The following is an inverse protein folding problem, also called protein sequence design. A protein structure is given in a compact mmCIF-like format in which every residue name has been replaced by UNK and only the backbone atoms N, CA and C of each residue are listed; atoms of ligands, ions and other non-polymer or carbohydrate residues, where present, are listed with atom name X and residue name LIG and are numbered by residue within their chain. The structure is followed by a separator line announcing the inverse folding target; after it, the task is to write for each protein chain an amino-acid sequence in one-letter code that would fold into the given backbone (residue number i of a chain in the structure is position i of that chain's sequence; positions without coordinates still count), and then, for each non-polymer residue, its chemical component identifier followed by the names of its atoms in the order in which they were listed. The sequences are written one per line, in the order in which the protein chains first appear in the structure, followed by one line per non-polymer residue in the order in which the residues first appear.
data_IF_977176655231
#
_entry.id   IF_977176655231
#
_cell.length_a   1.000
_cell.length_b   1.000
_cell.length_c   1.000
_cell.angle_alpha   90.00
_cell.angle_beta   90.00
_cell.angle_gamma   90.00
#
_symmetry.space_group_name_H-M   'P 1'
#
loop_
_entity.id
_entity.type
_entity.pdbx_description
1 polymer ?
#
# COMPACT_ATOMS: atom_id res chain seq x y z
N UNK A 1 -11.33 -5.92 -23.94
CA UNK A 1 -10.91 -5.00 -22.20
C UNK A 1 -9.70 -5.41 -22.14
N UNK A 2 -9.33 -4.79 -21.32
CA UNK A 2 -7.47 -4.72 -20.83
C UNK A 2 -7.69 -5.66 -19.41
N UNK A 3 -6.25 -6.19 -19.20
CA UNK A 3 -5.98 -7.53 -18.24
C UNK A 3 -6.35 -6.91 -16.97
N UNK A 4 -5.94 -5.98 -16.94
CA UNK A 4 -5.62 -5.38 -15.54
C UNK A 4 -6.87 -5.28 -14.47
N UNK A 5 -7.91 -4.83 -15.46
CA UNK A 5 -9.68 -4.82 -14.19
C UNK A 5 -10.80 -6.66 -14.48
N UNK A 6 -9.92 -7.06 -15.06
CA UNK A 6 -10.73 -8.45 -15.45
C UNK A 6 -11.55 -8.77 -14.35
N UNK A 7 -10.53 -9.33 -13.29
CA UNK A 7 -11.19 -10.18 -11.67
C UNK A 7 -11.92 -9.34 -11.34
N UNK A 8 -11.97 -8.03 -11.35
CA UNK A 8 -12.66 -7.19 -10.14
C UNK A 8 -13.96 -7.05 -11.14
N UNK A 9 -13.90 -7.10 -12.15
CA UNK A 9 -15.56 -7.23 -13.42
C UNK A 9 -16.03 -8.29 -12.73
N UNK A 10 -15.20 -9.64 -13.05
CA UNK A 10 -15.71 -10.89 -12.52
C UNK A 10 -16.82 -11.10 -11.54
N UNK A 11 -16.01 -10.24 -10.38
CA UNK A 11 -16.25 -10.47 -9.48
C UNK A 11 -17.33 -9.55 -8.87
N UNK A 12 -17.53 -8.51 -9.29
CA UNK A 12 -18.82 -7.48 -9.58
C UNK A 12 -19.94 -7.83 -10.50
N UNK A 13 -19.45 -8.78 -11.37
CA UNK A 13 -20.62 -9.93 -11.78
C UNK A 13 -21.30 -10.58 -11.49
N UNK A 14 -20.60 -11.49 -11.00
CA UNK A 14 -21.15 -12.00 -9.63
C UNK A 14 -21.97 -11.86 -8.94
N UNK A 15 -21.55 -10.72 -7.95
CA UNK A 15 -21.89 -10.06 -6.89
C UNK A 15 -23.33 -9.29 -7.48
N UNK A 16 -23.59 -8.77 -8.68
CA UNK A 16 -25.03 -8.25 -9.21
C UNK A 16 -25.59 -9.53 -9.04
N UNK A 17 -25.41 -11.08 -9.99
CA UNK A 17 -25.94 -11.43 -10.34
C UNK A 17 -26.90 -12.52 -9.09
N UNK A 18 -25.90 -12.45 -7.59
CA UNK A 18 -26.53 -12.67 -6.73
C UNK A 18 -27.43 -11.86 -5.96
N UNK A 19 -27.27 -10.64 -6.30
CA UNK A 19 -28.17 -9.60 -5.79
C UNK A 19 -29.87 -9.29 -5.95
N UNK A 20 -30.34 -8.68 -5.12
CA UNK A 20 -31.44 -8.70 -4.94
C UNK A 20 -32.12 -8.00 -5.97
N UNK A 21 -31.12 -6.55 -6.51
CA UNK A 21 -31.75 -5.69 -7.67
C UNK A 21 -31.40 -6.09 -9.38
N UNK A 22 -31.01 -7.23 -9.64
CA UNK A 22 -30.80 -8.09 -10.33
C UNK A 22 -31.78 -9.36 -10.02
N UNK A 23 -32.35 -9.86 -9.25
CA UNK A 23 -32.87 -11.30 -8.88
C UNK A 23 -34.45 -10.84 -8.38
N UNK A 24 -34.63 -9.73 -8.00
CA UNK A 24 -36.20 -9.86 -7.59
C UNK A 24 -36.43 -8.59 -8.22
N UNK A 25 -35.61 -7.60 -8.64
CA UNK A 25 -36.37 -6.20 -9.16
C UNK A 25 -36.30 -6.68 -11.16
N UNK A 26 -35.42 -7.49 -11.23
CA UNK A 26 -35.28 -8.25 -12.80
C UNK A 26 -34.53 -6.85 -13.51
N UNK A 27 -33.70 -5.66 -13.12
CA UNK A 27 -33.07 -4.50 -13.60
C UNK A 27 -31.80 -5.47 -13.78
N UNK A 28 -31.54 -4.25 -15.55
CA UNK A 28 -30.13 -4.96 -15.86
C UNK A 28 -28.81 -4.40 -14.79
N UNK A 29 -27.45 -5.16 -15.00
CA UNK A 29 -26.84 -4.84 -14.17
C UNK A 29 -26.49 -3.56 -14.27
N UNK A 30 -26.32 -2.67 -15.39
CA UNK A 30 -25.63 -1.85 -15.59
C UNK A 30 -26.86 -0.49 -14.74
N UNK A 31 -27.86 -1.40 -15.14
CA UNK A 31 -28.98 0.14 -14.24
C UNK A 31 -28.91 -0.11 -12.55
N UNK A 32 -28.39 -1.20 -11.99
CA UNK A 32 -28.33 -1.30 -10.86
C UNK A 32 -26.74 -0.66 -10.10
N UNK A 33 -26.22 -0.26 -11.15
CA UNK A 33 -25.15 0.44 -10.70
C UNK A 33 -25.05 1.87 -11.11
N UNK A 34 -26.22 2.59 -11.16
CA UNK A 34 -26.96 3.70 -11.50
C UNK A 34 -27.26 4.10 -10.41
N UNK A 35 -27.36 5.70 -9.68
CA UNK A 35 -28.13 6.51 -8.45
C UNK A 35 -29.65 6.06 -9.12
N UNK A 36 -30.90 5.59 -8.25
CA UNK A 36 -30.68 5.68 -6.61
C UNK A 36 -30.18 4.03 -6.36
N UNK A 37 -30.29 3.08 -7.33
CA UNK A 37 -30.72 1.91 -6.67
C UNK A 37 -28.92 1.57 -6.54
N UNK A 38 -28.38 2.19 -6.92
CA UNK A 38 -26.64 1.97 -6.31
C UNK A 38 -26.38 1.47 -4.41
N UNK A 39 -27.38 2.49 -3.80
CA UNK A 39 -27.13 2.95 -2.19
C UNK A 39 -27.96 1.23 -1.60
N UNK A 40 -29.20 0.53 -2.66
CA UNK A 40 -29.55 -0.29 -2.00
C UNK A 40 -28.70 -1.79 -2.11
N UNK A 41 -28.33 -1.84 -2.83
CA UNK A 41 -26.95 -2.62 -3.05
C UNK A 41 -26.60 -3.43 -1.63
N UNK A 42 -26.24 -4.29 -1.46
CA UNK A 42 -25.17 -4.99 -0.48
C UNK A 42 -23.59 -4.44 -0.58
N UNK A 43 -23.12 -4.34 0.63
CA UNK A 43 -21.93 -3.51 1.39
C UNK A 43 -20.87 -4.18 0.06
N UNK A 44 -20.97 -5.42 0.07
CA UNK A 44 -19.41 -6.68 -0.78
C UNK A 44 -19.69 -5.63 -2.43
N UNK A 45 -21.09 -5.21 -2.85
CA UNK A 45 -21.38 -5.03 -4.15
C UNK A 45 -20.73 -3.64 -4.29
N UNK A 46 -21.31 -2.43 -3.00
CA UNK A 46 -20.61 -1.40 -3.21
C UNK A 46 -19.09 -1.22 -3.27
N UNK A 47 -18.50 -2.19 -2.83
CA UNK A 47 -17.13 -2.28 -2.54
C UNK A 47 -16.36 -2.29 -3.47
N UNK A 48 -16.80 -3.49 -4.51
CA UNK A 48 -16.32 -3.97 -5.51
C UNK A 48 -16.78 -3.08 -6.82
N UNK A 49 -18.10 -2.63 -6.80
CA UNK A 49 -17.77 -1.18 -7.18
C UNK A 49 -16.99 0.25 -7.09
N UNK A 50 -17.00 0.36 -6.10
CA UNK A 50 -15.71 1.56 -5.36
C UNK A 50 -14.07 0.78 -6.34
N UNK A 51 -13.46 -0.30 -6.47
CA UNK A 51 -12.40 -0.83 -6.82
C UNK A 51 -12.54 -0.77 -8.51
N UNK A 52 -13.75 -1.28 -8.73
CA UNK A 52 -13.39 -1.06 -10.38
C UNK A 52 -13.35 0.68 -10.85
N UNK A 53 -14.26 1.07 -10.34
CA UNK A 53 -13.86 2.62 -10.19
C UNK A 53 -12.58 2.85 -10.55
N UNK A 54 -11.70 2.82 -9.24
CA UNK A 54 -10.10 2.72 -9.00
C UNK A 54 -9.11 2.18 -10.01
N UNK A 55 -9.81 0.94 -10.38
CA UNK A 55 -9.13 0.24 -11.28
C UNK A 55 -8.89 0.97 -12.44
N UNK A 56 -10.81 1.31 -13.23
CA UNK A 56 -10.54 1.77 -14.56
C UNK A 56 -9.97 3.15 -14.24
N UNK A 57 -9.95 4.04 -13.06
CA UNK A 57 -9.06 5.54 -13.14
C UNK A 57 -7.72 5.12 -13.37
N UNK A 58 -7.30 4.21 -12.38
CA UNK A 58 -5.68 3.81 -12.75
C UNK A 58 -5.00 3.57 -14.11
N UNK A 59 -6.17 2.60 -15.00
CA UNK A 59 -5.60 2.13 -16.14
C UNK A 59 -5.76 4.12 -16.94
N UNK A 60 -5.90 4.77 -17.09
CA UNK A 60 -6.37 6.03 -17.61
C UNK A 60 -5.63 7.36 -17.44
N UNK A 61 -4.82 7.40 -15.97
CA UNK A 61 -3.73 7.95 -15.19
C UNK A 61 -2.33 7.34 -15.84
N UNK A 62 -2.13 8.18 -16.58
CA UNK A 62 -0.36 8.37 -17.11
C UNK A 62 0.53 8.32 -15.66
N UNK A 63 0.42 8.48 -14.51
CA UNK A 63 1.40 8.04 -13.42
C UNK A 63 1.39 6.71 -13.49
N UNK A 64 0.35 6.28 -13.17
CA UNK A 64 0.32 4.64 -12.85
C UNK A 64 0.35 3.85 -13.82
N UNK A 65 0.28 4.17 -15.14
CA UNK A 65 0.76 3.29 -16.02
C UNK A 65 2.53 2.78 -15.85
N UNK A 66 3.12 3.20 -15.83
CA UNK A 66 4.35 2.38 -15.46
C UNK A 66 4.67 1.58 -14.56
N UNK A 67 4.14 1.58 -13.19
CA UNK A 67 3.96 1.46 -12.09
C UNK A 67 3.12 0.06 -12.29
N UNK A 68 2.27 -0.09 -12.78
CA UNK A 68 0.88 -0.72 -12.97
C UNK A 68 0.14 -0.65 -12.18
N UNK A 69 -1.37 -1.21 -11.97
CA UNK A 69 -2.48 -1.21 -11.11
C UNK A 69 -2.07 -1.87 -10.35
N UNK A 70 -2.06 -1.86 -8.93
CA UNK A 70 -2.45 -2.69 -7.91
C UNK A 70 -3.17 -3.47 -7.87
N UNK A 71 -3.09 -5.29 -8.08
CA UNK A 71 -3.85 -6.18 -7.87
C UNK A 71 -4.79 -6.12 -6.49
N UNK A 72 -5.92 -6.49 -6.71
CA UNK A 72 -6.80 -6.12 -5.37
C UNK A 72 -7.06 -7.64 -4.75
N UNK A 73 -6.33 -8.75 -5.10
CA UNK A 73 -5.81 -9.60 -4.10
C UNK A 73 -4.54 -8.81 -3.25
N UNK A 74 -4.00 -7.66 -3.40
CA UNK A 74 -3.14 -7.19 -2.53
C UNK A 74 -3.65 -5.79 -2.20
N UNK A 75 -4.88 -5.35 -2.09
CA UNK A 75 -5.01 -4.65 -1.78
C UNK A 75 -5.91 -4.34 -0.56
N UNK A 76 -4.81 -3.74 0.48
CA UNK A 76 -4.91 -3.26 2.32
C UNK A 76 -5.91 -3.08 2.40
N UNK A 77 -7.60 -3.79 1.59
CA UNK A 77 -8.62 -2.68 1.76
C UNK A 77 -9.68 -3.53 2.45
N UNK A 78 -8.87 -4.73 3.36
CA UNK A 78 -10.46 -5.33 3.84
C UNK A 78 -9.56 -5.54 5.24
N UNK A 79 -8.31 -4.67 5.76
CA UNK A 79 -7.84 -4.49 6.73
C UNK A 79 -8.31 -3.29 7.33
N UNK A 80 -9.16 -3.48 8.57
CA UNK A 80 -10.19 -2.26 8.90
C UNK A 80 -8.57 -1.49 9.80
N UNK A 81 -7.99 -0.47 9.43
CA UNK A 81 -7.12 0.32 9.71
C UNK A 81 -6.16 0.79 9.28
N UNK A 82 -6.15 2.36 9.30
CA UNK A 82 -4.68 3.64 8.38
C UNK A 82 -3.72 2.67 8.88
N UNK A 83 -3.28 2.88 7.61
CA UNK A 83 -1.52 1.85 7.68
C UNK A 83 -0.74 2.18 6.78
N UNK A 84 -0.22 3.19 6.36
CA UNK A 84 1.11 2.85 5.52
C UNK A 84 1.75 1.31 5.48
N UNK A 85 1.99 1.06 4.38
CA UNK A 85 3.11 -0.05 3.57
C UNK A 85 3.04 -1.19 3.98
N UNK A 86 3.56 -2.01 3.18
CA UNK A 86 4.54 -2.97 3.60
C UNK A 86 4.56 -3.42 1.99
N UNK A 87 5.90 -2.73 1.75
CA UNK A 87 7.57 -3.46 1.04
C UNK A 87 7.87 -4.39 2.43
N UNK A 88 8.65 -5.31 1.92
CA UNK A 88 9.57 -6.43 3.30
C UNK A 88 10.35 -5.34 3.30
N UNK A 89 10.32 -4.88 4.92
CA UNK A 89 10.78 -3.84 6.05
C UNK A 89 9.92 -2.46 6.02
N UNK A 90 9.89 -2.58 7.36
CA UNK A 90 9.22 -1.39 7.82
C UNK A 90 10.12 -0.15 7.79
N UNK A 91 10.48 0.54 6.86
CA UNK A 91 11.53 2.00 6.71
C UNK A 91 11.00 2.78 7.53
N UNK A 92 11.39 3.40 8.00
CA UNK A 92 10.75 5.06 8.90
C UNK A 92 11.08 5.89 7.54
N UNK A 93 10.62 6.77 7.58
CA UNK A 93 10.23 7.50 6.31
C UNK A 93 11.18 8.94 6.49
N UNK A 94 11.93 8.90 7.66
CA UNK A 94 13.29 9.84 7.81
C UNK A 94 14.36 8.70 8.44
N UNK A 95 15.87 9.32 8.33
CA UNK A 95 16.96 8.70 8.16
C UNK A 95 17.40 8.33 9.69
N UNK A 96 16.13 7.37 10.66
CA UNK A 96 16.91 7.25 11.91
C UNK A 96 16.55 5.74 12.22
N UNK A 97 17.82 4.55 12.51
CA UNK A 97 17.52 3.37 13.17
C UNK A 97 17.30 3.46 14.24
N UNK A 98 16.19 2.74 14.88
CA UNK A 98 15.61 2.45 16.23
C UNK A 98 16.79 1.91 17.28
N UNK A 99 16.66 2.90 18.06
CA UNK A 99 17.73 2.49 19.24
C UNK A 99 17.48 1.54 20.14
N UNK A 100 16.46 0.25 19.75
CA UNK A 100 16.13 -0.12 20.54
C UNK A 100 16.28 -1.42 19.38
N UNK A 101 17.24 -2.14 19.56
CA UNK A 101 17.99 -3.45 19.28
C UNK A 101 18.18 -4.30 20.73
N UNK A 102 17.22 -4.84 20.95
CA UNK A 102 17.86 -6.13 22.04
C UNK A 102 19.25 -6.30 22.53
N UNK A 103 19.63 -5.96 23.70
CA UNK A 103 20.69 -6.42 24.44
C UNK A 103 20.96 -7.97 24.12
N UNK A 104 22.02 -8.47 23.49
CA UNK A 104 22.72 -9.51 23.66
C UNK A 104 24.02 -9.81 24.38
N UNK A 105 23.58 -9.77 25.70
CA UNK A 105 24.38 -10.21 26.94
C UNK A 105 26.05 -10.02 25.87
N UNK A 106 27.14 -9.74 26.97
CA UNK A 106 28.30 -9.37 27.08
C UNK A 106 28.87 -10.94 27.54
N UNK A 107 29.70 -11.53 26.44
CA UNK A 107 30.31 -12.11 27.09
C UNK A 107 32.01 -11.60 26.13
N UNK A 108 32.84 -11.53 27.32
CA UNK A 108 34.39 -10.93 26.75
C UNK A 108 34.81 -11.34 25.34
N UNK A 109 35.52 -10.68 24.71
CA UNK A 109 37.04 -11.23 24.32
C UNK A 109 37.45 -10.50 22.45
N UNK A 110 37.90 -9.50 22.77
CA UNK A 110 39.33 -8.78 21.97
C UNK A 110 38.60 -8.97 20.32
N UNK A 111 38.88 -8.04 19.91
CA UNK A 111 39.41 -7.74 18.31
C UNK A 111 39.13 -6.25 17.48
N UNK A 112 39.42 -5.59 18.55
CA UNK A 112 40.52 -4.25 17.89
C UNK A 112 41.10 -4.22 16.82
N UNK A 113 40.77 -3.48 16.05
CA UNK A 113 41.39 -3.67 14.60
C UNK A 113 42.00 -2.05 14.67
N UNK A 114 43.21 -2.25 14.86
CA UNK A 114 44.18 -0.87 15.36
C UNK A 114 44.01 -0.19 13.69
N UNK A 115 43.90 0.93 13.69
CA UNK A 115 44.27 2.13 12.71
C UNK A 115 43.40 2.54 12.53
N UNK A 116 42.16 3.28 12.71
CA UNK A 116 41.15 4.03 12.67
C UNK A 116 41.44 5.69 12.99
N UNK A 117 42.63 6.08 12.87
CA UNK A 117 42.82 7.67 12.98
C UNK A 117 41.53 8.72 12.83
N UNK A 118 41.39 9.25 13.93
CA UNK A 118 39.92 10.47 13.36
C UNK A 118 39.97 11.51 14.24
N UNK A 119 39.89 12.38 13.36
CA UNK A 119 40.28 13.81 14.11
C UNK A 119 39.05 15.21 13.33
N UNK A 120 39.25 15.70 14.08
CA UNK A 120 38.19 16.94 14.82
C UNK A 120 38.51 17.96 13.87
N UNK A 121 37.06 18.22 13.13
CA UNK A 121 37.40 19.94 12.15
C UNK A 121 36.09 20.48 12.87
N UNK A 122 36.27 21.75 12.71
CA UNK A 122 35.22 22.91 13.03
C UNK A 122 34.68 22.89 11.57
N UNK A 123 33.93 22.91 11.12
CA UNK A 123 32.60 23.11 10.24
C UNK A 123 32.66 24.85 10.36
N UNK A 124 32.64 25.68 8.80
CA UNK A 124 32.25 27.33 8.72
C UNK A 124 31.78 27.92 9.35
N UNK A 125 30.44 26.80 10.15
CA UNK A 125 29.41 27.42 11.01
C UNK A 125 30.00 27.05 12.38
N UNK A 126 31.37 26.98 12.78
CA UNK A 126 31.58 27.13 13.86
C UNK A 126 31.28 25.40 15.12
N UNK A 127 31.00 24.40 14.10
CA UNK A 127 30.32 22.71 15.35
C UNK A 127 31.80 22.44 14.56
N UNK A 128 31.40 21.47 15.99
CA UNK A 128 32.82 20.48 15.68
C UNK A 128 32.42 19.35 15.05
N UNK A 129 32.64 18.44 14.50
CA UNK A 129 32.33 17.59 13.75
C UNK A 129 33.66 16.57 13.54
N UNK A 130 33.73 14.97 13.67
CA UNK A 130 34.67 14.21 13.95
C UNK A 130 34.34 13.28 12.24
N UNK A 131 35.60 13.22 11.85
CA UNK A 131 35.97 12.40 10.38
C UNK A 131 37.12 11.81 10.64
N UNK A 132 36.65 10.35 9.95
CA UNK A 132 37.26 9.39 9.42
C UNK A 132 38.74 10.36 8.68
N UNK A 133 40.16 10.05 9.46
CA UNK A 133 41.21 10.79 8.81
C UNK A 133 41.83 9.66 7.41
#
# INVERSE_FOLDING_TARGET
MPASCKDIRAALALCLQNSDCVMVQRNTPADCLRSPLSATLPTQCQQLRHGYGECKRGQIDMRKRFRGNKPIATSTENEAGGGRGIGDGGGMLYAGRSSYDKEKEREGGDGGKEGDEWEVYTRNDGIEDVRKK
#
